data_IF_446665148961
#
_entry.id   IF_446665148961
#
_cell.length_a   1.000
_cell.length_b   1.000
_cell.length_c   1.000
_cell.angle_alpha   90.00
_cell.angle_beta   90.00
_cell.angle_gamma   90.00
#
_symmetry.space_group_name_H-M   'P 1'
#
loop_
_entity.id
_entity.type
_entity.pdbx_description
1 polymer ?
#
# COMPACT_ATOMS: atom_id res chain seq x y z
N UNK A 1 -9.53 11.28 21.67
CA UNK A 1 -8.33 10.67 22.11
C UNK A 1 -7.80 10.36 20.81
N UNK A 2 -6.24 10.74 21.55
CA UNK A 2 -5.11 10.29 20.40
C UNK A 2 -5.03 9.10 20.44
N UNK A 3 -5.23 8.39 18.77
CA UNK A 3 -5.23 6.82 18.68
C UNK A 3 -3.67 6.54 18.22
N UNK A 4 -2.86 6.80 19.36
CA UNK A 4 -1.58 6.19 18.81
C UNK A 4 -1.48 4.90 18.45
N UNK A 5 -0.77 4.65 16.90
CA UNK A 5 -0.91 3.71 15.65
C UNK A 5 0.26 2.68 16.87
N UNK A 6 0.08 1.40 16.59
CA UNK A 6 0.87 0.00 17.01
C UNK A 6 1.83 -0.06 16.33
N UNK A 7 3.24 -0.37 17.42
CA UNK A 7 4.35 -0.83 16.41
C UNK A 7 4.06 -2.14 15.64
N UNK A 8 3.05 -2.94 15.46
CA UNK A 8 2.88 -3.71 14.10
C UNK A 8 2.14 -2.70 13.10
N UNK A 9 1.77 -2.21 13.12
CA UNK A 9 0.82 -1.07 11.98
C UNK A 9 1.98 -0.58 11.34
N UNK A 10 2.62 0.52 12.30
CA UNK A 10 3.75 1.37 11.91
C UNK A 10 5.06 0.15 11.02
N UNK A 11 5.04 -1.26 11.44
CA UNK A 11 5.93 -1.59 10.67
C UNK A 11 5.62 -1.83 9.24
N UNK A 12 4.17 -2.34 9.25
CA UNK A 12 3.57 -2.71 8.22
C UNK A 12 3.64 -1.82 6.77
N UNK A 13 2.80 -0.43 7.02
CA UNK A 13 2.78 0.58 6.55
C UNK A 13 4.32 1.30 6.08
N UNK A 14 5.45 1.04 7.20
CA UNK A 14 6.96 1.40 6.84
C UNK A 14 7.02 0.21 5.56
N UNK A 15 7.33 -0.91 5.87
CA UNK A 15 7.28 -2.06 4.77
C UNK A 15 6.90 -2.08 3.77
N UNK A 16 5.27 -1.24 3.24
CA UNK A 16 4.49 -0.86 2.25
C UNK A 16 5.29 0.22 1.66
N UNK A 17 5.53 1.13 2.33
CA UNK A 17 6.44 2.41 1.77
C UNK A 17 7.60 2.11 1.03
N UNK A 18 8.70 1.41 1.47
CA UNK A 18 10.17 0.69 1.07
C UNK A 18 9.72 0.11 -0.14
N UNK A 19 8.57 -0.87 -0.65
CA UNK A 19 8.37 -1.75 -1.64
C UNK A 19 7.07 -0.72 -2.81
N UNK A 20 6.92 0.35 -2.17
CA UNK A 20 6.12 1.10 -3.19
C UNK A 20 7.62 2.19 -4.07
N UNK A 21 8.26 2.94 -2.87
CA UNK A 21 9.43 3.23 -3.15
C UNK A 21 10.38 2.15 -4.51
N UNK A 22 10.44 1.25 -4.37
CA UNK A 22 10.95 0.53 -5.43
C UNK A 22 10.30 -0.01 -6.51
N UNK A 23 8.63 0.15 -6.65
CA UNK A 23 7.64 0.01 -7.34
C UNK A 23 7.64 1.23 -8.56
N UNK A 24 7.65 2.46 -7.79
CA UNK A 24 8.49 3.98 -8.65
C UNK A 24 9.57 3.95 -9.18
N UNK A 25 10.80 3.97 -8.31
CA UNK A 25 12.50 3.62 -9.23
C UNK A 25 12.22 2.68 -10.79
N UNK A 26 11.69 1.39 -10.25
CA UNK A 26 11.55 0.28 -11.33
C UNK A 26 10.80 1.09 -12.51
N UNK A 27 9.52 2.13 -12.59
CA UNK A 27 8.87 2.53 -13.37
C UNK A 27 9.74 3.33 -14.23
N UNK A 28 9.97 4.47 -13.48
CA UNK A 28 11.30 5.21 -13.67
C UNK A 28 12.60 4.87 -14.45
N UNK A 29 12.87 3.56 -14.67
CA UNK A 29 14.14 3.17 -14.62
C UNK A 29 13.49 2.47 -16.42
N UNK A 30 12.30 1.84 -16.58
CA UNK A 30 11.57 1.50 -17.36
C UNK A 30 11.08 2.66 -18.67
N UNK A 31 10.72 3.65 -17.76
CA UNK A 31 10.13 4.81 -19.13
C UNK A 31 11.39 5.10 -19.97
N UNK A 32 12.59 4.30 -19.70
CA UNK A 32 13.59 5.03 -20.81
C UNK A 32 14.11 3.80 -21.20
N UNK A 33 13.59 2.19 -20.57
CA UNK A 33 14.49 1.30 -21.00
C UNK A 33 12.54 0.35 -21.35
N UNK A 34 11.73 0.28 -22.17
CA UNK A 34 10.72 0.00 -22.39
C UNK A 34 10.59 -1.49 -22.76
N UNK A 35 11.40 -2.46 -23.30
CA UNK A 35 12.03 -3.83 -23.53
C UNK A 35 12.79 -4.60 -22.91
N UNK A 36 13.37 -4.07 -21.61
CA UNK A 36 14.14 -4.89 -20.87
C UNK A 36 13.03 -5.84 -19.99
N UNK A 37 12.96 -6.95 -20.25
CA UNK A 37 12.57 -8.00 -20.22
C UNK A 37 12.57 -8.73 -18.75
N UNK A 38 13.61 -8.14 -17.75
CA UNK A 38 14.32 -8.58 -16.68
C UNK A 38 13.90 -7.57 -15.77
N UNK A 39 13.93 -6.11 -16.03
CA UNK A 39 13.48 -5.28 -15.55
C UNK A 39 12.22 -5.42 -15.30
N UNK A 40 11.16 -5.40 -16.40
CA UNK A 40 10.02 -5.88 -16.36
C UNK A 40 9.56 -6.58 -15.09
N UNK A 41 10.33 -8.39 -14.95
CA UNK A 41 9.91 -9.27 -14.10
C UNK A 41 10.25 -9.08 -12.76
N UNK A 42 11.20 -8.14 -12.36
CA UNK A 42 11.38 -7.55 -11.33
C UNK A 42 10.62 -6.50 -10.64
N UNK A 43 9.86 -5.91 -11.87
CA UNK A 43 8.99 -4.62 -11.10
C UNK A 43 7.47 -5.55 -11.22
N UNK A 44 7.40 -6.33 -11.91
CA UNK A 44 6.07 -7.22 -11.41
C UNK A 44 5.76 -8.36 -10.45
N UNK A 45 7.29 -8.41 -9.96
CA UNK A 45 7.79 -9.41 -8.92
C UNK A 45 7.35 -8.43 -7.23
N UNK A 46 7.90 -7.08 -7.73
CA UNK A 46 7.47 -6.40 -6.33
C UNK A 46 6.20 -5.76 -6.46
N UNK A 47 5.40 -5.48 -7.12
CA UNK A 47 4.03 -5.17 -7.35
C UNK A 47 2.99 -6.02 -7.10
N UNK A 48 3.18 -7.27 -7.06
CA UNK A 48 2.67 -8.43 -6.59
C UNK A 48 2.83 -8.26 -5.19
N UNK A 49 4.14 -7.69 -4.88
CA UNK A 49 4.48 -7.74 -3.27
C UNK A 49 3.72 -7.03 -2.56
N UNK A 50 3.61 -5.90 -3.44
CA UNK A 50 3.25 -4.40 -2.23
C UNK A 50 1.48 -5.23 -2.62
N UNK A 51 1.06 -5.19 -3.28
CA UNK A 51 -0.76 -5.78 -3.39
C UNK A 51 -0.77 -6.78 -2.53
N UNK A 52 -0.19 -7.92 -2.15
CA UNK A 52 -0.58 -8.39 -1.09
C UNK A 52 -0.24 -7.80 0.24
N UNK A 53 0.98 -6.88 0.04
CA UNK A 53 0.71 -6.29 1.75
C UNK A 53 0.19 -5.27 1.69
N UNK A 54 -0.64 -4.45 0.83
CA UNK A 54 -1.80 -3.88 0.80
C UNK A 54 -2.95 -4.52 1.61
N UNK A 55 -3.31 -5.62 1.10
CA UNK A 55 -4.08 -6.20 1.24
C UNK A 55 -4.34 -7.03 2.54
N UNK A 56 -2.72 -6.97 3.61
CA UNK A 56 -2.85 -7.69 4.27
C UNK A 56 -2.91 -6.82 6.01
N UNK A 57 -2.25 -5.77 5.23
CA UNK A 57 -2.81 -4.43 5.91
C UNK A 57 -4.20 -3.76 6.20
N UNK A 58 -4.93 -3.69 4.63
CA UNK A 58 -6.81 -3.34 4.74
C UNK A 58 -7.45 -4.51 5.74
N UNK A 59 -6.85 -6.04 5.92
CA UNK A 59 -7.77 -6.92 6.59
C UNK A 59 -7.42 -6.58 8.28
N UNK A 60 -6.34 -5.99 8.58
CA UNK A 60 -6.14 -5.73 9.65
C UNK A 60 -6.43 -4.67 10.76
N UNK A 61 -5.93 -3.28 10.00
CA UNK A 61 -6.10 -1.60 10.01
C UNK A 61 -7.02 -1.10 9.14
N UNK A 62 -7.19 -1.46 8.07
CA UNK A 62 -8.48 -0.88 6.86
C UNK A 62 -7.78 -0.70 5.92
N UNK A 63 -8.18 -0.17 4.74
CA UNK A 63 -7.53 0.06 3.65
C UNK A 63 -7.00 1.11 3.47
N UNK A 64 -5.85 1.10 2.61
CA UNK A 64 -5.02 2.37 2.16
C UNK A 64 -4.98 3.19 0.87
N UNK A 65 -6.00 2.48 0.16
CA UNK A 65 -6.73 2.98 -1.43
C UNK A 65 -7.73 1.88 -1.50
N UNK A 66 -8.30 2.86 -2.11
CA UNK A 66 -9.50 1.96 -3.17
C UNK A 66 -9.66 0.84 -3.76
N UNK A 67 -8.51 0.39 -4.25
CA UNK A 67 -8.09 -0.89 -4.70
C UNK A 67 -7.70 -2.16 -4.08
N UNK A 68 -8.38 -1.83 -2.42
CA UNK A 68 -7.90 -3.25 -1.69
C UNK A 68 -9.36 -2.45 -0.34
N UNK A 69 -10.24 -1.72 -1.05
CA UNK A 69 -11.56 -2.08 0.12
C UNK A 69 -12.46 -2.51 -0.22
N UNK A 70 -12.66 -3.30 1.05
CA UNK A 70 -13.62 -4.38 1.56
C UNK A 70 -15.09 -4.23 0.89
N UNK A 71 -15.27 -4.62 -0.33
CA UNK A 71 -16.76 -3.83 -1.07
C UNK A 71 -17.71 -5.21 -0.39
N UNK A 72 -17.35 -6.57 -0.07
CA UNK A 72 -18.25 -7.45 0.91
C UNK A 72 -18.46 -7.57 2.41
N UNK A 73 -17.99 -6.24 2.94
CA UNK A 73 -18.08 -6.16 4.40
C UNK A 73 -19.45 -5.26 4.44
N UNK A 74 -20.30 -5.45 5.69
CA UNK A 74 -21.40 -4.57 6.12
C UNK A 74 -21.00 -3.06 6.17
N UNK A 75 -19.51 -2.77 6.40
CA UNK A 75 -19.08 -1.56 6.75
C UNK A 75 -18.38 -1.27 5.78
N UNK A 76 -18.33 0.26 5.33
CA UNK A 76 -17.60 0.99 3.72
C UNK A 76 -16.61 1.31 5.04
N UNK A 77 -15.60 0.62 5.29
CA UNK A 77 -14.52 0.74 6.33
C UNK A 77 -13.39 1.81 6.04
N UNK A 78 -13.24 1.94 4.30
CA UNK A 78 -12.93 3.12 4.00
C UNK A 78 -13.04 4.83 4.66
N UNK A 79 -14.76 4.72 5.01
CA UNK A 79 -14.96 5.87 5.04
C UNK A 79 -15.46 6.28 6.49
N UNK A 80 -14.84 5.18 7.03
CA UNK A 80 -15.07 4.95 8.94
C UNK A 80 -13.68 4.91 9.28
N UNK A 81 -12.28 4.98 8.55
CA UNK A 81 -11.11 5.33 9.10
C UNK A 81 -11.15 6.96 9.10
N UNK A 82 -10.09 7.51 9.98
CA UNK A 82 -9.43 9.18 9.80
C UNK A 82 -9.30 9.59 8.80
N UNK A 83 -10.11 10.48 8.32
CA UNK A 83 -9.22 11.31 6.84
C UNK A 83 -7.72 11.99 7.37
N UNK A 84 -7.16 11.97 6.53
CA UNK A 84 -6.04 12.99 6.51
C UNK A 84 -6.05 14.11 6.77
N UNK A 85 -7.30 14.58 6.50
CA UNK A 85 -7.70 16.34 6.85
C UNK A 85 -8.09 16.36 8.03
N UNK A 86 -8.64 14.93 9.09
CA UNK A 86 -9.19 15.52 10.14
C UNK A 86 -7.97 15.44 11.38
N UNK A 87 -6.59 15.85 11.07
CA UNK A 87 -5.85 16.25 11.83
C UNK A 87 -5.20 15.16 12.59
N UNK A 88 -4.89 13.53 12.37
CA UNK A 88 -4.76 12.79 13.36
C UNK A 88 -2.98 12.76 13.52
N UNK A 89 -2.64 13.34 14.47
CA UNK A 89 -1.50 13.37 15.51
C UNK A 89 -1.40 12.47 16.37
#
# INVERSE_FOLDING_TARGET
MSHKMNVEQENMLRNIGIVDFVTVEMTQYLDTHPFDREAMEYFNHYMRMKNQMMRDYAMKYGPLSLSVADTCSKEWKWALQPMPWEGGC
#
